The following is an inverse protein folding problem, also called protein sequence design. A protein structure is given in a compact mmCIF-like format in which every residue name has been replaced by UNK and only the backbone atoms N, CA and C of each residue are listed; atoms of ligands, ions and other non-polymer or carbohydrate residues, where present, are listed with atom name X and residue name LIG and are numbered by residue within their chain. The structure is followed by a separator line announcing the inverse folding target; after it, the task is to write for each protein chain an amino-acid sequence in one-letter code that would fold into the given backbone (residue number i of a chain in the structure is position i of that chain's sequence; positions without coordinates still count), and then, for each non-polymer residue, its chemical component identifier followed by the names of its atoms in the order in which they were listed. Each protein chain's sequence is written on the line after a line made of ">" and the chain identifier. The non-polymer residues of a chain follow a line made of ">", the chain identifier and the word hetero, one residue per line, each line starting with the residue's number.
data_IF_606040544478
#
_entry.id   IF_606040544478
#
_cell.length_a   1.000
_cell.length_b   1.000
_cell.length_c   1.000
_cell.angle_alpha   90.00
_cell.angle_beta   90.00
_cell.angle_gamma   90.00
#
_symmetry.space_group_name_H-M   'P 1'
#
loop_
_entity.id
_entity.type
_entity.pdbx_description
1 polymer ?
#
# COMPACT_ATOMS: atom_id res chain seq x y z
N UNK A 1 25.61 -16.20 -22.72
CA UNK A 1 26.82 -17.26 -22.78
C UNK A 1 26.73 -18.64 -23.66
N UNK A 2 27.76 -18.94 -24.19
CA UNK A 2 27.67 -20.07 -25.56
C UNK A 2 28.39 -20.97 -24.42
N UNK A 3 27.26 -22.60 -25.25
CA UNK A 3 27.83 -23.64 -24.85
C UNK A 3 29.37 -23.86 -24.65
N UNK A 4 29.96 -23.63 -25.71
CA UNK A 4 31.75 -23.04 -25.29
C UNK A 4 32.43 -22.60 -23.92
N UNK A 5 31.74 -21.78 -23.84
CA UNK A 5 32.31 -21.13 -22.46
C UNK A 5 31.78 -21.83 -20.68
N UNK A 6 30.41 -22.61 -21.14
CA UNK A 6 30.34 -23.29 -20.29
C UNK A 6 30.79 -24.69 -19.47
N UNK A 7 30.82 -25.23 -20.73
CA UNK A 7 31.47 -26.45 -20.82
C UNK A 7 33.04 -26.47 -20.22
N UNK A 8 33.99 -25.37 -20.57
CA UNK A 8 35.26 -24.97 -20.48
C UNK A 8 34.93 -24.34 -19.08
N UNK A 9 33.87 -24.31 -18.20
CA UNK A 9 33.97 -24.19 -16.28
C UNK A 9 34.42 -25.82 -15.83
N UNK A 10 35.02 -25.62 -14.62
CA UNK A 10 36.06 -26.39 -14.35
C UNK A 10 35.24 -27.65 -13.57
N UNK A 11 33.78 -27.44 -13.09
CA UNK A 11 32.98 -28.90 -12.76
C UNK A 11 32.68 -29.35 -14.38
N UNK A 12 32.60 -28.89 -15.43
CA UNK A 12 32.19 -29.82 -16.61
C UNK A 12 33.32 -30.17 -17.18
N UNK A 13 34.50 -29.74 -17.12
CA UNK A 13 35.81 -30.39 -17.67
C UNK A 13 35.80 -32.01 -17.88
N UNK A 14 35.60 -32.50 -16.75
CA UNK A 14 35.44 -34.30 -16.72
C UNK A 14 34.83 -34.69 -17.71
N UNK A 15 33.43 -34.30 -18.49
CA UNK A 15 32.30 -34.55 -18.98
C UNK A 15 32.37 -33.54 -20.14
N UNK A 16 33.38 -32.77 -20.74
CA UNK A 16 33.16 -31.72 -21.76
C UNK A 16 33.06 -32.24 -22.85
N UNK A 17 33.24 -33.64 -23.47
CA UNK A 17 33.34 -34.31 -24.56
C UNK A 17 32.00 -34.88 -24.71
N UNK A 18 31.23 -34.73 -23.83
CA UNK A 18 30.13 -35.80 -23.64
C UNK A 18 29.38 -35.51 -24.67
N UNK A 19 28.95 -36.41 -25.80
CA UNK A 19 27.49 -36.25 -26.77
C UNK A 19 26.70 -35.73 -26.34
N UNK A 20 25.93 -35.81 -24.90
CA UNK A 20 24.57 -35.87 -24.51
C UNK A 20 25.22 -34.28 -24.53
N UNK A 21 26.20 -33.54 -23.49
CA UNK A 21 26.34 -31.94 -23.16
C UNK A 21 26.39 -31.55 -24.54
N UNK A 22 26.95 -32.19 -25.20
CA UNK A 22 27.26 -31.19 -26.56
C UNK A 22 26.02 -31.36 -27.53
N UNK A 23 25.13 -31.90 -27.20
CA UNK A 23 23.61 -31.79 -28.33
C UNK A 23 22.30 -31.42 -27.61
N UNK A 24 22.96 -31.31 -25.71
CA UNK A 24 21.45 -30.25 -25.38
C UNK A 24 21.55 -29.04 -25.35
N UNK A 25 20.39 -28.73 -25.74
CA UNK A 25 19.39 -27.33 -25.63
C UNK A 25 20.54 -26.26 -24.99
N UNK A 26 20.71 -25.17 -25.39
CA UNK A 26 21.34 -24.18 -24.73
C UNK A 26 20.84 -24.34 -23.39
N UNK A 27 19.36 -23.50 -23.67
CA UNK A 27 18.59 -23.56 -22.30
C UNK A 27 18.87 -24.66 -21.30
N UNK A 28 19.00 -25.79 -21.58
CA UNK A 28 18.82 -26.88 -20.74
C UNK A 28 20.14 -27.10 -19.98
N UNK A 29 21.13 -26.78 -21.15
CA UNK A 29 22.39 -26.70 -20.42
C UNK A 29 22.90 -25.57 -19.77
N UNK A 30 22.40 -24.34 -19.75
CA UNK A 30 22.51 -23.53 -19.06
C UNK A 30 22.02 -23.19 -17.54
N UNK A 31 20.60 -24.39 -17.32
CA UNK A 31 19.92 -24.33 -16.19
C UNK A 31 20.63 -24.87 -15.47
N UNK A 32 21.38 -26.31 -15.86
CA UNK A 32 22.20 -27.47 -15.34
C UNK A 32 22.77 -26.45 -14.83
N UNK A 33 23.77 -25.86 -15.55
CA UNK A 33 25.17 -25.22 -15.26
C UNK A 33 25.06 -24.05 -14.05
N UNK A 34 24.06 -23.62 -14.22
CA UNK A 34 23.37 -22.23 -12.92
C UNK A 34 22.80 -23.62 -11.55
N UNK A 35 22.59 -24.26 -11.93
CA UNK A 35 22.24 -25.14 -10.65
C UNK A 35 23.54 -25.87 -10.00
N UNK A 36 24.21 -26.36 -10.53
CA UNK A 36 25.62 -27.01 -10.23
C UNK A 36 26.58 -25.53 -9.53
N UNK A 37 26.45 -24.64 -10.47
CA UNK A 37 27.09 -23.43 -9.92
C UNK A 37 26.62 -22.96 -8.19
N UNK A 38 25.06 -22.65 -7.90
CA UNK A 38 24.36 -22.80 -6.91
C UNK A 38 24.63 -23.82 -5.93
N UNK A 39 24.66 -25.05 -6.39
CA UNK A 39 25.22 -26.05 -5.58
C UNK A 39 26.25 -25.77 -4.73
N UNK A 40 27.65 -25.80 -5.72
CA UNK A 40 29.20 -25.24 -5.05
C UNK A 40 28.90 -24.07 -4.45
N UNK A 41 27.94 -23.08 -4.54
CA UNK A 41 28.08 -21.82 -3.38
C UNK A 41 27.60 -22.06 -2.40
N UNK A 42 25.92 -23.06 -2.78
CA UNK A 42 25.84 -23.07 -1.53
C UNK A 42 25.76 -24.48 -0.83
N UNK A 43 27.20 -24.66 -1.15
CA UNK A 43 27.23 -26.63 -0.26
C UNK A 43 26.35 -27.47 -0.25
N UNK A 44 25.55 -27.49 -1.28
CA UNK A 44 24.59 -28.43 -1.24
C UNK A 44 25.28 -29.70 -1.94
N UNK A 45 24.89 -30.44 -0.67
CA UNK A 45 25.77 -32.09 -0.89
C UNK A 45 24.48 -32.85 -1.68
N UNK A 46 23.18 -32.35 -1.02
CA UNK A 46 22.23 -33.32 -1.65
C UNK A 46 20.79 -32.07 -2.13
N UNK A 47 20.24 -32.09 -3.36
CA UNK A 47 19.00 -30.97 -3.39
C UNK A 47 18.03 -31.28 -2.68
N UNK A 48 17.42 -30.91 -1.61
CA UNK A 48 15.98 -30.66 -1.26
C UNK A 48 15.31 -29.67 -1.81
N UNK A 49 13.72 -29.92 -1.75
CA UNK A 49 12.76 -29.04 -2.84
C UNK A 49 12.85 -27.46 -2.59
N UNK A 50 13.48 -27.23 -0.88
CA UNK A 50 13.64 -25.34 -0.58
C UNK A 50 14.63 -25.43 -1.41
N UNK A 51 16.03 -26.01 -1.88
CA UNK A 51 17.21 -25.37 -2.39
C UNK A 51 16.65 -25.30 -4.22
N UNK A 52 16.02 -26.38 -4.75
CA UNK A 52 15.34 -26.31 -5.96
C UNK A 52 14.73 -24.96 -5.80
N UNK A 53 13.91 -24.42 -5.24
CA UNK A 53 12.61 -23.39 -4.83
C UNK A 53 13.64 -22.24 -5.07
N UNK A 54 14.56 -21.88 -4.11
CA UNK A 54 15.74 -20.91 -3.69
C UNK A 54 16.48 -20.42 -5.56
N UNK A 55 16.83 -21.55 -5.65
CA UNK A 55 17.81 -21.52 -7.47
C UNK A 55 17.01 -21.10 -8.29
N UNK A 56 15.27 -21.56 -8.46
CA UNK A 56 14.51 -21.52 -9.49
C UNK A 56 14.33 -19.72 -9.47
N UNK A 57 14.20 -18.92 -8.26
CA UNK A 57 13.92 -17.92 -7.41
C UNK A 57 14.86 -16.94 -8.20
N UNK A 58 16.11 -16.61 -8.20
CA UNK A 58 17.30 -16.19 -8.10
C UNK A 58 17.58 -16.11 -9.59
N UNK A 59 17.24 -17.45 -10.51
CA UNK A 59 17.51 -17.38 -11.88
C UNK A 59 16.64 -16.89 -13.01
N UNK A 60 15.43 -15.65 -11.90
CA UNK A 60 14.99 -14.92 -12.83
C UNK A 60 13.94 -15.71 -14.29
N UNK A 61 14.33 -16.47 -14.37
CA UNK A 61 13.45 -17.34 -15.57
C UNK A 61 12.81 -18.56 -14.79
N UNK A 62 11.24 -18.21 -15.00
CA UNK A 62 10.25 -19.61 -14.52
C UNK A 62 10.40 -21.20 -14.99
N UNK A 63 10.87 -21.13 -16.51
CA UNK A 63 11.46 -22.09 -17.07
C UNK A 63 12.90 -22.70 -16.85
N UNK A 64 13.68 -22.06 -16.23
CA UNK A 64 14.85 -22.85 -15.61
C UNK A 64 14.79 -24.03 -15.24
N UNK A 65 13.52 -24.01 -14.15
CA UNK A 65 12.99 -25.82 -13.25
C UNK A 65 12.81 -26.55 -14.26
N UNK A 66 11.84 -26.42 -15.58
CA UNK A 66 11.53 -27.01 -16.55
C UNK A 66 12.80 -27.47 -17.06
N UNK A 67 13.65 -26.70 -17.74
CA UNK A 67 14.92 -27.07 -18.27
C UNK A 67 16.22 -28.05 -17.44
N UNK A 68 16.23 -27.37 -16.28
CA UNK A 68 16.88 -28.53 -15.29
C UNK A 68 16.63 -29.68 -15.24
N UNK A 69 15.30 -29.87 -15.61
CA UNK A 69 14.53 -31.38 -15.09
C UNK A 69 14.99 -32.09 -16.22
N UNK A 70 15.02 -31.33 -17.48
CA UNK A 70 15.04 -31.82 -18.77
C UNK A 70 16.49 -32.25 -19.26
N UNK A 71 17.50 -31.46 -18.27
CA UNK A 71 18.88 -31.95 -18.48
C UNK A 71 19.04 -32.61 -17.58
N UNK A 72 18.98 -32.91 -16.82
CA UNK A 72 18.70 -33.89 -15.30
C UNK A 72 18.37 -35.20 -15.93
N UNK A 73 17.23 -35.40 -16.39
CA UNK A 73 16.82 -36.63 -17.32
C UNK A 73 17.81 -37.29 -18.62
N UNK A 74 18.20 -36.49 -19.08
CA UNK A 74 19.47 -36.85 -20.29
C UNK A 74 21.15 -36.86 -19.73
N UNK A 75 21.24 -36.36 -18.44
CA UNK A 75 22.88 -36.72 -18.13
C UNK A 75 22.01 -37.95 -17.28
N UNK A 76 21.50 -37.94 -16.03
CA UNK A 76 21.63 -38.90 -15.10
C UNK A 76 20.29 -39.79 -15.00
N UNK A 77 19.67 -39.76 -15.86
CA UNK A 77 18.37 -40.71 -16.43
C UNK A 77 17.28 -39.98 -15.89
N UNK A 78 15.94 -40.83 -15.44
CA UNK A 78 14.54 -40.42 -15.13
C UNK A 78 14.76 -40.59 -13.90
N UNK A 79 15.09 -41.48 -12.98
CA UNK A 79 15.32 -42.17 -12.01
C UNK A 79 16.60 -41.30 -10.73
N UNK A 80 17.27 -40.12 -11.54
CA UNK A 80 18.00 -39.19 -10.67
C UNK A 80 17.63 -38.95 -9.73
N UNK A 81 18.48 -39.06 -8.15
CA UNK A 81 17.70 -38.71 -7.12
C UNK A 81 17.31 -37.37 -6.83
N UNK A 82 18.17 -36.11 -7.33
CA UNK A 82 17.75 -34.98 -7.44
C UNK A 82 16.19 -34.89 -8.43
N UNK A 83 15.95 -35.18 -9.10
CA UNK A 83 14.94 -34.89 -9.91
C UNK A 83 13.41 -34.88 -9.09
N UNK A 84 13.70 -35.64 -7.88
CA UNK A 84 12.29 -35.78 -6.74
C UNK A 84 11.99 -34.63 -6.52
N UNK A 85 13.05 -33.72 -5.61
CA UNK A 85 13.31 -32.46 -5.29
C UNK A 85 12.85 -31.52 -6.30
N UNK A 86 13.47 -31.09 -7.64
CA UNK A 86 13.23 -30.54 -8.90
C UNK A 86 11.80 -30.34 -9.06
N UNK A 87 11.22 -31.50 -8.67
CA UNK A 87 9.82 -31.62 -9.24
C UNK A 87 8.72 -31.06 -8.43
N UNK A 88 9.35 -31.35 -7.12
CA UNK A 88 8.61 -30.95 -5.76
C UNK A 88 8.11 -29.56 -6.18
N UNK A 89 9.61 -29.17 -6.45
CA UNK A 89 9.73 -27.41 -6.25
C UNK A 89 8.75 -26.53 -7.36
N UNK A 90 8.90 -27.07 -8.74
CA UNK A 90 8.34 -27.45 -9.90
C UNK A 90 6.40 -27.20 -9.41
N UNK A 91 6.10 -28.33 -8.40
CA UNK A 91 4.78 -28.41 -8.20
C UNK A 91 4.34 -27.46 -7.26
N UNK A 92 5.62 -26.84 -6.21
CA UNK A 92 5.02 -25.64 -5.55
C UNK A 92 5.00 -24.43 -6.61
N UNK A 93 5.97 -24.25 -7.60
CA UNK A 93 6.39 -22.94 -8.30
C UNK A 93 4.60 -22.89 -9.11
N UNK A 94 4.54 -23.80 -9.69
CA UNK A 94 3.21 -24.55 -10.55
C UNK A 94 2.09 -23.89 -9.70
N UNK A 95 1.53 -24.59 -8.77
CA UNK A 95 0.79 -24.04 -8.11
C UNK A 95 0.68 -22.52 -7.21
N UNK A 96 1.54 -22.34 -6.95
CA UNK A 96 1.53 -20.23 -7.00
C UNK A 96 0.94 -19.86 -8.43
N UNK A 97 1.99 -19.85 -9.33
CA UNK A 97 1.34 -18.95 -10.59
C UNK A 97 -0.09 -19.36 -11.01
N UNK A 98 -0.44 -20.30 -11.28
CA UNK A 98 -1.73 -20.80 -11.61
C UNK A 98 -2.97 -20.87 -10.43
N UNK A 99 -2.76 -19.94 -9.05
CA UNK A 99 -3.49 -19.42 -8.17
C UNK A 99 -4.25 -18.55 -8.77
N UNK A 100 -5.81 -19.09 -8.76
CA UNK A 100 -6.78 -17.77 -9.23
C UNK A 100 -7.70 -17.17 -8.08
N UNK A 101 -6.92 -17.27 -6.63
CA UNK A 101 -7.83 -16.98 -5.85
C UNK A 101 -7.76 -15.47 -5.31
N UNK A 102 -7.02 -14.44 -6.51
CA UNK A 102 -6.73 -13.56 -6.34
C UNK A 102 -8.00 -12.54 -7.42
N UNK A 103 -8.06 -11.42 -6.45
CA UNK A 103 -9.32 -10.57 -7.30
C UNK A 103 -7.97 -9.72 -8.39
N UNK A 104 -8.03 -10.04 -9.22
CA UNK A 104 -7.13 -9.22 -10.21
C UNK A 104 -8.31 -8.46 -11.06
N UNK A 105 -9.35 -8.10 -10.86
CA UNK A 105 -10.95 -6.87 -11.43
C UNK A 105 -10.30 -5.94 -10.92
N UNK A 106 -10.17 -4.95 -11.45
CA UNK A 106 -9.76 -3.74 -11.43
C UNK A 106 -10.65 -3.35 -10.84
N UNK A 107 -10.86 -2.03 -10.28
CA UNK A 107 -12.02 -1.39 -9.05
C UNK A 107 -12.99 -1.72 -9.93
N UNK A 108 -14.17 -2.40 -9.22
CA UNK A 108 -15.34 -2.22 -9.83
C UNK A 108 -16.33 -1.12 -10.29
N UNK A 109 -16.56 -1.23 -11.61
CA UNK A 109 -16.64 -0.21 -12.97
C UNK A 109 -18.65 -0.06 -12.32
N UNK A 110 -18.73 0.56 -11.09
CA UNK A 110 -20.15 1.26 -10.77
C UNK A 110 -20.71 1.63 -12.01
N UNK A 111 -22.05 1.36 -12.11
CA UNK A 111 -22.79 1.93 -13.65
C UNK A 111 -23.24 3.36 -12.30
N UNK A 112 -23.50 4.65 -13.14
CA UNK A 112 -23.60 5.87 -12.70
C UNK A 112 -25.28 6.36 -12.35
N UNK A 113 -25.44 5.60 -11.19
CA UNK A 113 -26.71 5.60 -10.60
C UNK A 113 -27.16 6.80 -9.95
N UNK A 114 -26.66 7.78 -9.64
CA UNK A 114 -26.63 9.32 -8.86
C UNK A 114 -25.91 10.25 -9.79
N UNK A 115 -25.91 9.85 -10.96
CA UNK A 115 -24.91 11.51 -11.40
C UNK A 115 -25.33 11.49 -13.16
N UNK A 116 -25.14 12.53 -14.33
CA UNK A 116 -25.48 12.65 -15.02
C UNK A 116 -23.78 12.10 -15.89
N UNK A 117 -24.25 11.82 -16.80
CA UNK A 117 -22.60 11.88 -17.89
C UNK A 117 -22.01 13.38 -17.63
N UNK A 118 -21.02 13.55 -18.13
CA UNK A 118 -20.45 14.83 -18.25
C UNK A 118 -20.93 15.36 -19.53
N UNK A 119 -21.13 14.24 -20.34
CA UNK A 119 -21.63 14.79 -21.92
C UNK A 119 -22.86 15.37 -21.87
N UNK A 120 -23.74 14.70 -20.96
CA UNK A 120 -25.54 14.82 -20.16
C UNK A 120 -25.51 15.89 -20.12
N UNK A 121 -24.32 17.33 -19.74
CA UNK A 121 -24.39 18.27 -19.00
C UNK A 121 -25.03 19.19 -19.68
N UNK A 122 -25.57 20.41 -19.24
CA UNK A 122 -25.56 21.98 -20.39
C UNK A 122 -24.13 21.89 -21.01
N UNK A 123 -24.35 22.58 -22.58
CA UNK A 123 -23.44 22.71 -23.39
C UNK A 123 -22.56 23.55 -22.76
N UNK A 124 -23.53 24.93 -22.04
CA UNK A 124 -22.24 26.09 -21.62
C UNK A 124 -21.52 25.37 -20.05
N UNK A 125 -21.81 24.52 -19.26
CA UNK A 125 -21.43 23.86 -18.32
C UNK A 125 -20.10 22.98 -18.73
N UNK A 126 -20.71 22.48 -20.16
CA UNK A 126 -19.32 21.91 -20.79
C UNK A 126 -18.18 22.42 -20.78
N UNK A 127 -18.48 23.54 -21.60
CA UNK A 127 -17.70 24.83 -22.35
C UNK A 127 -17.02 25.13 -20.67
N UNK A 128 -17.33 25.58 -19.77
CA UNK A 128 -16.35 25.85 -18.49
C UNK A 128 -15.76 25.17 -17.89
N UNK A 129 -16.32 23.68 -17.89
CA UNK A 129 -15.13 22.62 -17.25
C UNK A 129 -14.20 22.22 -18.28
N UNK A 130 -14.40 22.49 -19.73
CA UNK A 130 -13.01 22.55 -20.69
C UNK A 130 -12.11 23.58 -20.52
N UNK A 131 -12.82 25.08 -19.91
CA UNK A 131 -12.35 25.96 -19.84
C UNK A 131 -11.32 26.13 -18.56
N UNK A 132 -11.43 25.00 -17.66
CA UNK A 132 -11.55 25.43 -16.61
C UNK A 132 -10.30 24.43 -16.67
N UNK A 133 -10.27 22.86 -17.47
CA UNK A 133 -9.05 22.07 -17.42
C UNK A 133 -8.17 22.57 -18.39
N UNK A 134 -8.29 23.20 -19.19
CA UNK A 134 -7.21 24.05 -20.06
C UNK A 134 -6.61 25.15 -19.54
N UNK A 135 -7.00 26.01 -18.41
CA UNK A 135 -6.26 27.05 -17.51
C UNK A 135 -5.23 26.26 -17.19
N UNK A 136 -3.94 27.35 -18.33
CA UNK A 136 -2.47 27.33 -17.68
C UNK A 136 -1.67 28.10 -17.19
N UNK A 137 -2.04 29.62 -17.55
CA UNK A 137 -1.28 30.92 -18.22
C UNK A 137 -2.20 32.16 -17.52
N UNK A 138 -2.93 32.54 -16.83
CA UNK A 138 -3.89 33.35 -15.82
C UNK A 138 -2.89 33.88 -14.80
N UNK A 139 -2.20 32.98 -14.26
CA UNK A 139 -1.44 33.16 -12.85
C UNK A 139 -2.42 32.41 -12.11
N UNK A 140 -3.67 31.71 -12.21
CA UNK A 140 -4.18 31.05 -11.76
C UNK A 140 -4.04 29.36 -11.35
N UNK A 141 -3.81 28.70 -10.33
CA UNK A 141 -3.15 27.47 -10.49
C UNK A 141 -3.60 26.52 -10.98
N UNK A 142 -3.05 25.39 -11.90
CA UNK A 142 -3.57 24.73 -12.79
C UNK A 142 -4.18 23.34 -11.15
N UNK A 143 -5.37 22.93 -11.45
CA UNK A 143 -6.26 22.33 -10.59
C UNK A 143 -5.43 21.14 -10.82
N UNK A 144 -5.03 20.20 -9.53
CA UNK A 144 -4.82 18.79 -9.70
C UNK A 144 -5.70 18.15 -10.37
N UNK A 145 -5.37 17.23 -10.89
CA UNK A 145 -6.58 16.29 -11.66
C UNK A 145 -7.67 15.77 -10.53
N UNK A 146 -7.46 15.11 -9.49
CA UNK A 146 -8.26 14.62 -8.36
C UNK A 146 -9.30 15.51 -8.40
N UNK A 147 -8.90 16.63 -8.28
CA UNK A 147 -9.82 18.08 -7.86
C UNK A 147 -10.83 18.07 -9.28
N UNK A 148 -10.22 18.60 -9.96
CA UNK A 148 -11.01 18.84 -11.48
C UNK A 148 -12.14 17.40 -11.92
N UNK A 149 -11.66 16.32 -11.48
CA UNK A 149 -12.54 15.17 -11.88
C UNK A 149 -14.18 15.08 -10.28
N UNK A 150 -13.67 15.34 -9.66
CA UNK A 150 -14.27 15.28 -8.06
C UNK A 150 -15.05 16.38 -8.15
N UNK A 151 -15.15 17.69 -8.43
CA UNK A 151 -15.89 19.07 -9.34
C UNK A 151 -16.30 18.45 -10.37
N UNK A 152 -16.07 17.84 -11.46
CA UNK A 152 -17.05 17.59 -12.57
C UNK A 152 -18.03 16.20 -11.77
N UNK A 153 -17.81 15.47 -10.91
CA UNK A 153 -18.74 14.17 -10.59
C UNK A 153 -19.46 14.99 -9.49
N UNK A 154 -19.59 15.97 -8.94
CA UNK A 154 -20.22 16.39 -8.23
C UNK A 154 -20.98 17.86 -8.81
N UNK A 155 -20.95 18.67 -10.18
CA UNK A 155 -21.62 19.09 -11.02
C UNK A 155 -22.54 17.90 -11.46
N UNK A 156 -22.39 16.80 -11.87
CA UNK A 156 -23.34 15.48 -12.82
C UNK A 156 -24.00 15.67 -11.55
N UNK A 157 -23.84 15.12 -10.26
CA UNK A 157 -24.70 14.56 -9.25
C UNK A 157 -25.84 15.84 -9.13
N UNK A 158 -25.12 16.84 -9.22
CA UNK A 158 -26.55 18.53 -9.10
C UNK A 158 -27.13 18.48 -10.22
N UNK A 159 -26.34 18.35 -11.49
CA UNK A 159 -27.25 18.49 -12.72
C UNK A 159 -28.41 16.91 -12.93
N UNK A 160 -27.84 16.25 -12.48
CA UNK A 160 -29.30 14.95 -12.36
C UNK A 160 -30.45 15.35 -11.58
N UNK A 161 -29.89 15.77 -10.61
CA UNK A 161 -30.53 16.12 -9.50
C UNK A 161 -31.71 17.12 -10.00
N UNK A 162 -31.24 18.31 -10.63
CA UNK A 162 -32.17 19.05 -11.20
C UNK A 162 -32.86 18.73 -12.34
N UNK A 163 -32.52 17.94 -13.12
CA UNK A 163 -33.54 16.67 -14.19
C UNK A 163 -34.68 16.00 -13.73
N UNK A 164 -34.12 15.43 -12.68
CA UNK A 164 -35.02 14.15 -11.70
C UNK A 164 -35.95 15.20 -11.38
N UNK A 165 -35.86 16.65 -10.62
CA UNK A 165 -37.00 17.04 -10.07
C UNK A 165 -37.27 17.96 -10.94
N UNK A 166 -37.62 18.15 -12.22
CA UNK A 166 -38.06 19.32 -13.13
C UNK A 166 -37.08 20.64 -12.85
N UNK A 167 -36.45 20.71 -12.49
CA UNK A 167 -35.87 22.05 -12.48
C UNK A 167 -34.94 22.42 -13.66
N UNK A 168 -34.71 23.93 -13.82
CA UNK A 168 -33.88 24.18 -14.99
C UNK A 168 -32.50 23.96 -14.75
N UNK A 169 -31.63 23.49 -15.86
CA UNK A 169 -29.97 23.31 -15.25
C UNK A 169 -29.16 24.26 -15.12
N UNK A 170 -29.78 25.04 -14.47
CA UNK A 170 -29.33 26.15 -14.15
C UNK A 170 -28.81 26.33 -12.58
N UNK A 171 -27.88 27.14 -11.86
CA UNK A 171 -27.86 27.63 -10.49
C UNK A 171 -28.29 28.55 -9.95
N UNK A 172 -29.18 28.34 -9.51
CA UNK A 172 -30.08 29.08 -8.51
C UNK A 172 -30.03 29.16 -6.97
N UNK A 173 -30.39 29.90 -5.91
CA UNK A 173 -30.33 29.80 -4.58
C UNK A 173 -31.47 28.63 -4.25
N UNK A 174 -32.53 28.91 -5.19
CA UNK A 174 -33.61 27.83 -4.11
C UNK A 174 -33.34 26.73 -4.69
N UNK A 175 -33.19 26.38 -5.62
CA UNK A 175 -32.36 24.94 -6.48
C UNK A 175 -31.27 24.40 -5.79
N UNK A 176 -30.33 25.07 -4.99
CA UNK A 176 -29.04 24.93 -4.30
C UNK A 176 -29.52 24.20 -3.06
N UNK A 177 -30.22 25.28 -2.02
CA UNK A 177 -31.35 24.98 -0.97
C UNK A 177 -32.06 23.49 -1.45
N UNK A 178 -32.71 23.33 -2.37
CA UNK A 178 -33.57 21.91 -2.45
C UNK A 178 -32.24 20.74 -2.31
N UNK A 179 -31.43 20.88 -3.24
CA UNK A 179 -29.94 19.96 -3.27
C UNK A 179 -29.68 19.54 -2.41
N UNK A 180 -29.55 20.95 -1.20
CA UNK A 180 -28.79 20.64 0.06
C UNK A 180 -29.92 19.70 0.92
N UNK A 181 -30.97 19.69 0.92
CA UNK A 181 -32.45 19.11 1.38
C UNK A 181 -31.94 17.66 1.40
N UNK A 182 -32.07 17.47 -0.43
CA UNK A 182 -32.09 16.34 -0.88
C UNK A 182 -30.73 15.37 -0.49
N UNK A 183 -29.56 16.38 -0.32
CA UNK A 183 -27.90 15.24 -0.10
C UNK A 183 -28.10 15.02 1.61
N UNK A 184 -28.74 15.38 2.35
CA UNK A 184 -29.05 15.70 3.83
C UNK A 184 -29.92 14.52 4.09
N UNK A 185 -30.94 14.41 3.23
CA UNK A 185 -31.37 12.67 3.21
C UNK A 185 -31.21 11.64 2.78
N UNK A 186 -29.83 12.11 1.63
CA UNK A 186 -29.90 10.77 0.71
C UNK A 186 -29.05 9.23 1.77
N UNK A 187 -29.52 8.35 2.06
CA UNK A 187 -28.82 7.79 2.03
C UNK A 187 -27.69 6.76 1.04
N UNK A 188 -26.56 6.58 1.48
CA UNK A 188 -25.74 6.18 0.67
C UNK A 188 -25.71 5.14 0.53
N UNK A 189 -24.89 4.11 -0.07
CA UNK A 189 -25.22 2.57 -0.40
C UNK A 189 -24.58 1.59 0.80
N UNK A 190 -24.43 2.44 1.56
CA UNK A 190 -24.03 1.82 3.34
C UNK A 190 -25.25 1.66 4.31
N UNK A 191 -26.65 1.96 3.37
CA UNK A 191 -27.98 2.00 4.32
C UNK A 191 -27.88 3.27 5.25
N UNK A 192 -26.79 4.49 5.40
CA UNK A 192 -26.83 5.32 6.74
C UNK A 192 -26.75 6.68 5.84
N UNK A 193 -26.91 7.37 6.38
CA UNK A 193 -26.92 9.24 5.75
C UNK A 193 -25.82 9.52 5.01
N UNK A 194 -25.67 10.66 4.41
CA UNK A 194 -24.34 10.97 4.28
C UNK A 194 -23.68 11.58 5.40
N UNK A 195 -22.55 11.38 5.37
CA UNK A 195 -21.86 12.18 6.25
C UNK A 195 -21.71 13.98 6.34
N UNK A 196 -21.82 14.73 6.99
CA UNK A 196 -21.51 16.09 6.93
C UNK A 196 -20.08 16.61 6.31
N UNK A 197 -18.79 15.63 6.45
CA UNK A 197 -18.12 15.90 5.51
C UNK A 197 -17.86 15.71 4.30
N UNK A 198 -19.18 14.47 3.39
CA UNK A 198 -19.28 14.72 2.28
C UNK A 198 -19.77 15.59 1.63
N UNK A 199 -21.14 16.27 2.53
CA UNK A 199 -21.68 17.19 2.46
C UNK A 199 -21.09 18.69 2.15
N UNK A 200 -19.89 18.88 2.96
CA UNK A 200 -18.90 19.81 2.71
C UNK A 200 -18.35 19.26 1.63
N UNK A 201 -17.83 18.36 1.25
CA UNK A 201 -17.23 17.97 -0.30
C UNK A 201 -17.88 18.49 -1.18
N UNK A 202 -19.24 17.99 -1.27
CA UNK A 202 -20.38 18.15 -2.58
C UNK A 202 -20.21 20.05 -2.59
N UNK A 203 -20.42 20.25 -1.69
CA UNK A 203 -21.03 21.72 -1.93
C UNK A 203 -19.63 22.73 -2.17
N UNK A 204 -18.34 22.51 -1.95
CA UNK A 204 -17.14 23.00 -1.59
C UNK A 204 -17.14 23.24 -2.96
N UNK A 205 -16.48 22.13 -3.47
CA UNK A 205 -16.69 21.43 -5.22
C UNK A 205 -17.68 22.08 -6.08
N UNK A 206 -19.11 22.25 -5.90
CA UNK A 206 -19.78 23.29 -6.67
C UNK A 206 -19.76 24.65 -6.34
N UNK A 207 -19.24 25.02 -5.24
CA UNK A 207 -18.82 26.74 -4.99
C UNK A 207 -17.32 26.98 -6.11
N UNK A 208 -16.28 25.73 -6.25
CA UNK A 208 -15.18 26.00 -6.67
C UNK A 208 -15.44 26.00 -8.14
N UNK A 209 -16.46 24.95 -8.87
CA UNK A 209 -16.90 25.33 -9.97
C UNK A 209 -17.56 26.93 -10.36
N UNK A 210 -18.63 27.16 -9.55
CA UNK A 210 -18.79 28.69 -9.63
C UNK A 210 -17.92 29.97 -9.63
N UNK A 211 -16.90 29.39 -8.60
CA UNK A 211 -15.72 30.41 -8.44
C UNK A 211 -14.91 30.88 -9.88
N UNK A 212 -14.47 29.22 -10.47
CA UNK A 212 -13.27 29.32 -11.45
C UNK A 212 -14.43 29.82 -12.84
N UNK A 213 -15.60 29.26 -13.02
CA UNK A 213 -16.48 29.87 -14.38
C UNK A 213 -16.32 31.20 -14.45
N UNK A 214 -16.33 32.23 -13.53
CA UNK A 214 -16.56 33.46 -13.36
C UNK A 214 -18.19 33.95 -14.09
N UNK A 215 -18.62 32.91 -14.60
CA UNK A 215 -19.84 33.13 -15.06
C UNK A 215 -21.30 33.74 -14.09
N UNK A 216 -21.04 33.43 -13.12
CA UNK A 216 -22.56 33.98 -11.40
C UNK A 216 -21.77 34.23 -10.88
N UNK A 217 -22.92 35.18 -10.99
CA UNK A 217 -23.20 36.01 -10.02
C UNK A 217 -22.05 36.22 -8.25
N UNK A 218 -21.33 37.21 -7.89
CA UNK A 218 -20.69 36.86 -6.37
C UNK A 218 -21.63 36.33 -5.08
N UNK A 219 -23.16 37.31 -5.30
CA UNK A 219 -24.16 36.99 -4.22
C UNK A 219 -24.23 35.01 -4.07
N UNK A 220 -23.93 34.32 -4.95
CA UNK A 220 -24.69 33.35 -5.46
C UNK A 220 -23.03 31.94 -4.79
N UNK A 221 -22.48 32.56 -4.81
CA UNK A 221 -20.54 32.31 -3.91
C UNK A 221 -20.66 32.42 -2.78
N UNK A 222 -21.07 33.48 -2.36
CA UNK A 222 -21.16 33.82 -0.92
C UNK A 222 -22.22 33.44 -0.23
N UNK A 223 -23.53 32.86 -0.77
CA UNK A 223 -24.69 32.23 -0.40
C UNK A 223 -24.32 30.39 -0.12
N UNK A 224 -23.06 29.70 -1.02
CA UNK A 224 -22.68 28.54 -0.38
C UNK A 224 -21.52 29.26 0.43
N UNK A 225 -20.70 29.77 0.51
CA UNK A 225 -19.66 30.45 1.48
C UNK A 225 -19.97 29.99 2.79
N UNK A 226 -21.24 30.73 3.30
CA UNK A 226 -22.52 30.76 4.21
C UNK A 226 -22.73 29.06 4.36
N UNK A 227 -23.38 28.54 3.69
CA UNK A 227 -23.47 26.91 3.88
C UNK A 227 -22.11 25.96 4.26
N UNK A 228 -21.05 26.64 3.64
CA UNK A 228 -20.25 26.03 4.19
C UNK A 228 -19.26 25.99 5.59
N UNK A 229 -19.37 27.49 5.59
CA UNK A 229 -19.19 27.62 7.54
C UNK A 229 -20.22 26.85 8.13
N UNK A 230 -21.80 26.84 8.25
CA UNK A 230 -22.26 26.49 8.88
C UNK A 230 -22.22 24.98 9.15
N UNK A 231 -21.93 24.21 8.00
CA UNK A 231 -21.52 22.74 8.12
C UNK A 231 -20.06 22.32 8.69
N UNK A 232 -19.11 23.52 8.84
CA UNK A 232 -17.57 23.44 9.38
C UNK A 232 -17.87 23.22 10.96
N UNK A 233 -18.60 24.47 11.00
CA UNK A 233 -19.04 24.40 12.57
C UNK A 233 -19.78 23.27 12.86
N UNK A 234 -20.92 22.93 12.30
CA UNK A 234 -21.57 21.46 13.06
C UNK A 234 -20.33 20.67 12.75
N UNK A 235 -19.75 20.03 11.90
CA UNK A 235 -18.64 19.32 11.48
C UNK A 235 -17.41 19.33 13.01
N UNK A 236 -17.73 20.46 13.74
CA UNK A 236 -15.96 20.83 14.16
C UNK A 236 -16.80 19.80 15.79
N UNK A 237 -18.11 19.91 15.81
CA UNK A 237 -18.68 19.48 17.00
C UNK A 237 -18.92 17.98 16.98
N UNK A 238 -18.80 17.15 15.70
CA UNK A 238 -18.73 15.92 15.63
C UNK A 238 -18.02 15.04 15.87
N UNK A 239 -17.50 14.15 16.39
CA UNK A 239 -16.85 12.98 16.68
C UNK A 239 -16.14 12.18 15.49
N UNK A 240 -14.72 12.96 14.50
CA UNK A 240 -14.55 12.23 13.54
C UNK A 240 -14.30 11.13 13.39
N UNK A 241 -15.17 10.50 12.63
CA UNK A 241 -15.27 8.75 11.99
C UNK A 241 -13.94 8.12 12.25
N UNK A 242 -13.07 8.82 12.21
CA UNK A 242 -11.31 7.91 12.68
C UNK A 242 -10.96 7.56 13.88
N UNK A 243 -11.47 8.66 14.86
CA UNK A 243 -11.70 8.63 16.28
C UNK A 243 -12.13 7.65 16.65
N UNK A 244 -13.34 7.43 16.29
CA UNK A 244 -14.28 6.13 16.84
C UNK A 244 -13.69 5.23 16.22
N UNK A 245 -13.30 5.00 15.05
CA UNK A 245 -12.62 3.68 15.07
C UNK A 245 -11.40 3.84 15.63
N UNK A 246 -11.07 4.43 16.28
CA UNK A 246 -9.45 4.38 16.81
C UNK A 246 -9.39 4.14 18.20
N UNK A 247 -11.05 4.08 18.91
CA UNK A 247 -11.24 4.40 19.95
C UNK A 247 -12.29 2.61 20.21
N UNK A 248 -12.04 1.58 18.87
CA UNK A 248 -12.61 0.83 18.50
C UNK A 248 -11.52 -0.76 18.84
N UNK A 249 -10.15 0.18 18.56
CA UNK A 249 -8.92 -0.57 18.17
C UNK A 249 -8.58 -0.65 19.68
N UNK A 250 -8.09 -2.11 20.45
CA UNK A 250 -6.99 -2.16 20.76
C UNK A 250 -5.41 -2.25 20.62
N UNK A 251 -4.93 -1.19 20.43
CA UNK A 251 -3.49 -1.26 19.54
C UNK A 251 -2.80 -2.63 20.59
N UNK A 252 -2.46 -2.75 21.73
CA UNK A 252 -1.78 -3.74 22.19
C UNK A 252 -2.43 -5.25 21.64
N UNK A 253 -3.20 -5.27 21.01
CA UNK A 253 -3.47 -6.51 20.01
C UNK A 253 -3.10 -6.61 18.87
N UNK A 254 -2.58 -5.66 17.98
CA UNK A 254 -1.91 -5.48 16.11
C UNK A 254 -0.98 -6.14 16.55
N UNK A 255 0.00 -6.87 17.22
CA UNK A 255 1.23 -7.50 17.30
C UNK A 255 0.94 -8.48 17.30
N UNK A 256 0.37 -9.37 18.48
CA UNK A 256 -0.25 -10.70 18.69
C UNK A 256 -1.26 -11.28 17.51
N UNK A 257 -1.90 -10.37 17.04
CA UNK A 257 -2.75 -10.18 15.79
C UNK A 257 -1.97 -11.02 14.31
N UNK A 258 -0.68 -9.64 14.08
CA UNK A 258 0.16 -10.18 13.09
C UNK A 258 1.09 -11.93 13.47
N UNK A 259 1.27 -11.78 14.69
CA UNK A 259 1.96 -13.34 15.25
C UNK A 259 1.08 -14.47 15.02
N UNK A 260 -0.20 -14.20 15.25
CA UNK A 260 -0.80 -15.10 15.17
C UNK A 260 -1.79 -15.23 13.68
N UNK A 261 -1.57 -14.79 12.71
CA UNK A 261 -1.56 -14.89 11.31
C UNK A 261 -0.06 -15.40 10.62
N UNK A 262 0.50 -14.96 11.40
CA UNK A 262 1.99 -15.83 10.62
C UNK A 262 2.15 -17.21 10.94
N UNK A 263 1.53 -17.40 12.13
CA UNK A 263 1.85 -18.82 12.90
C UNK A 263 0.39 -19.44 12.38
N UNK A 264 -0.76 -19.11 11.44
CA UNK A 264 -1.45 -19.88 10.87
C UNK A 264 -0.95 -20.32 9.70
N UNK A 265 0.35 -19.78 8.91
CA UNK A 265 0.50 -20.08 7.52
C UNK A 265 1.27 -21.45 8.08
N UNK A 266 1.38 -22.54 9.02
CA UNK A 266 1.68 -24.24 8.91
C UNK A 266 0.43 -24.85 8.82
N UNK A 267 -0.45 -24.54 8.95
CA UNK A 267 -2.05 -24.87 8.89
C UNK A 267 -2.02 -24.81 7.48
N UNK A 268 -1.92 -23.74 6.29
CA UNK A 268 -2.25 -24.19 5.48
C UNK A 268 -1.21 -25.16 4.28
N UNK A 269 -2.22 -25.46 3.59
CA UNK A 269 -1.88 -27.21 3.01
C UNK A 269 -1.06 -26.45 1.70
N UNK A 270 -2.41 -25.19 0.91
CA UNK A 270 -1.26 -24.26 -0.29
C UNK A 270 -1.22 -23.65 -0.39
N UNK A 271 0.29 -23.74 -0.80
CA UNK A 271 1.58 -22.81 -0.74
C UNK A 271 0.92 -21.29 -1.11
N UNK A 272 0.32 -21.46 -2.34
CA UNK A 272 -0.40 -19.74 -2.28
C UNK A 272 -1.26 -19.09 -1.12
N UNK A 273 -1.97 -20.17 -0.48
CA UNK A 273 -2.70 -19.63 1.21
C UNK A 273 -1.29 -19.19 1.87
N UNK A 274 -0.38 -19.65 1.91
CA UNK A 274 0.75 -19.92 2.46
C UNK A 274 1.40 -18.37 2.58
N UNK A 275 1.88 -17.65 1.42
CA UNK A 275 2.31 -16.46 0.88
C UNK A 275 1.42 -15.44 1.25
N UNK A 276 -0.02 -15.45 0.84
CA UNK A 276 -1.15 -14.66 1.19
C UNK A 276 -0.77 -14.43 2.79
N UNK A 277 -0.80 -15.36 3.89
CA UNK A 277 -0.98 -14.81 4.99
C UNK A 277 0.21 -14.49 5.46
N UNK A 278 1.80 -15.07 4.63
CA UNK A 278 2.57 -14.24 5.70
C UNK A 278 2.92 -12.73 4.90
N UNK A 279 2.11 -12.39 3.66
CA UNK A 279 1.75 -10.72 3.24
C UNK A 279 0.81 -10.18 4.35
N UNK A 280 -0.31 -11.25 4.64
CA UNK A 280 -1.09 -10.32 5.49
C UNK A 280 -0.88 -9.84 7.10
N UNK A 281 -0.11 -10.82 7.44
CA UNK A 281 1.40 -10.96 8.82
C UNK A 281 1.95 -9.59 8.38
N UNK A 282 2.39 -9.26 7.34
CA UNK A 282 3.37 -8.16 7.40
C UNK A 282 2.72 -6.85 7.40
N UNK A 283 1.97 -6.96 6.59
CA UNK A 283 0.77 -5.77 6.57
C UNK A 283 -0.05 -5.38 7.47
N UNK A 284 0.35 -6.12 8.67
CA UNK A 284 -0.45 -6.17 9.66
C UNK A 284 0.38 -5.51 10.85
N UNK A 285 1.98 -5.72 11.01
CA UNK A 285 2.96 -6.00 11.45
C UNK A 285 3.31 -4.30 11.41
N UNK A 286 3.86 -4.18 10.13
CA UNK A 286 5.05 -3.07 9.82
C UNK A 286 3.97 -1.19 9.68
N UNK A 287 3.06 -1.54 8.92
CA UNK A 287 2.75 0.34 8.70
C UNK A 287 2.55 0.35 10.13
N UNK A 288 2.14 0.28 11.66
CA UNK A 288 2.33 0.81 12.70
C UNK A 288 3.52 1.63 13.28
N UNK A 289 4.70 1.12 12.35
CA UNK A 289 6.04 0.92 12.86
C UNK A 289 6.32 2.64 11.73
N UNK A 290 5.96 2.47 10.55
CA UNK A 290 5.92 3.05 9.09
C UNK A 290 4.55 4.35 8.72
N UNK A 291 4.16 4.37 9.59
CA UNK A 291 2.86 5.41 8.76
C UNK A 291 2.66 5.83 8.33
N UNK A 292 3.47 5.29 6.83
CA UNK A 292 3.22 5.60 5.29
C UNK A 292 1.53 6.31 4.95
N UNK A 293 1.50 6.94 3.46
CA UNK A 293 -0.05 7.17 3.54
C UNK A 293 -0.68 6.28 2.75
N UNK A 294 -0.39 5.50 2.06
CA UNK A 294 -0.63 4.54 0.62
C UNK A 294 0.51 4.12 0.16
N UNK A 295 1.48 3.99 0.28
CA UNK A 295 2.72 4.33 -0.16
C UNK A 295 3.11 2.36 0.08
N UNK A 296 2.81 1.79 0.97
CA UNK A 296 3.17 0.82 1.04
C UNK A 296 2.92 -0.73 0.22
N UNK A 297 2.36 -0.66 -0.67
CA UNK A 297 1.92 -1.36 -2.00
C UNK A 297 3.36 -1.44 -3.16
N UNK A 298 3.71 -0.20 -2.81
CA UNK A 298 4.54 0.06 -3.76
C UNK A 298 6.28 -0.21 -3.44
N UNK A 299 6.38 0.01 -2.49
CA UNK A 299 7.70 -0.40 -1.83
C UNK A 299 8.62 -1.47 -2.31
N UNK A 300 9.39 -1.33 -2.32
CA UNK A 300 10.55 -2.16 -2.89
C UNK A 300 12.14 -2.40 -2.06
N UNK A 301 12.34 -3.71 -2.11
CA UNK A 301 13.50 -3.71 -1.71
C UNK A 301 14.75 -3.36 -2.62
N UNK A 302 15.76 -2.54 -2.01
CA UNK A 302 16.57 -2.26 -2.41
C UNK A 302 16.38 -0.45 -2.75
N UNK A 303 15.09 -0.37 -3.69
CA UNK A 303 14.73 1.10 -3.81
C UNK A 303 14.63 1.87 -2.85
N UNK A 304 13.52 1.18 -1.60
CA UNK A 304 12.76 1.81 -0.47
C UNK A 304 13.71 1.38 0.34
N UNK A 305 13.47 0.11 0.88
CA UNK A 305 13.64 -0.86 1.63
C UNK A 305 15.27 -1.53 1.82
N UNK A 306 16.53 -1.31 2.91
CA UNK A 306 17.20 -1.89 2.54
C UNK A 306 17.48 -2.37 3.91
N UNK A 307 18.77 -3.31 3.67
CA UNK A 307 19.19 -4.31 4.88
C UNK A 307 20.47 -3.87 5.16
N UNK A 308 20.36 -2.81 6.19
CA UNK A 308 22.04 -2.31 6.73
C UNK A 308 22.15 -1.91 8.23
N UNK A 309 23.10 -2.38 8.67
CA UNK A 309 23.68 -2.46 10.18
C UNK A 309 22.62 -3.19 11.10
N UNK A 310 22.32 -4.29 10.45
CA UNK A 310 21.01 -5.59 10.92
C UNK A 310 19.68 -5.40 11.01
N UNK A 311 19.13 -4.61 9.90
CA UNK A 311 18.14 -3.63 10.32
C UNK A 311 17.45 -3.41 8.67
N UNK A 312 16.24 -3.59 8.57
CA UNK A 312 15.69 -3.56 7.55
C UNK A 312 15.34 -1.59 7.32
N UNK A 313 15.59 -0.75 7.00
CA UNK A 313 15.69 0.58 6.79
C UNK A 313 15.17 1.30 5.43
N UNK A 314 14.32 2.38 5.56
CA UNK A 314 14.47 3.15 4.81
C UNK A 314 15.35 3.92 3.75
N UNK A 315 15.67 3.78 2.73
CA UNK A 315 16.95 4.44 2.31
C UNK A 315 16.31 5.64 1.34
N UNK A 316 16.84 6.97 1.20
CA UNK A 316 16.89 8.13 0.56
C UNK A 316 15.42 8.08 0.37
N UNK A 317 14.40 7.55 1.29
CA UNK A 317 13.08 7.82 0.90
C UNK A 317 12.12 8.81 1.38
N UNK A 318 11.32 9.59 0.28
CA UNK A 318 10.90 11.17 0.49
C UNK A 318 9.28 10.71 0.45
N UNK A 319 8.79 11.08 1.11
CA UNK A 319 7.18 10.91 0.96
C UNK A 319 6.53 10.97 0.13
N UNK A 320 5.95 10.52 -0.68
CA UNK A 320 5.24 10.81 -2.21
C UNK A 320 4.70 12.59 -2.04
N UNK A 321 4.04 12.43 -0.80
CA UNK A 321 2.97 13.70 -0.95
C UNK A 321 4.00 14.76 -1.00
N UNK A 322 4.67 15.22 -0.44
CA UNK A 322 5.90 16.26 0.00
C UNK A 322 6.93 16.35 -0.19
N UNK A 323 7.81 14.92 -1.61
CA UNK A 323 8.92 15.16 -1.90
C UNK A 323 9.53 16.04 -2.89
N UNK A 324 8.38 16.90 -3.27
CA UNK A 324 8.44 18.05 -4.22
C UNK A 324 8.60 19.09 -3.64
N UNK A 325 8.34 19.61 -2.35
CA UNK A 325 8.79 20.88 -1.66
C UNK A 325 10.43 20.86 -0.91
N UNK A 326 11.09 21.98 -1.49
CA UNK A 326 12.69 22.17 -1.46
C UNK A 326 13.01 22.20 0.11
N UNK A 327 14.10 21.97 0.30
CA UNK A 327 14.51 21.83 1.88
C UNK A 327 14.11 20.51 2.53
N UNK A 328 13.39 19.10 1.66
CA UNK A 328 12.54 18.17 2.32
C UNK A 328 13.65 16.91 2.52
N UNK A 329 14.03 16.78 3.98
CA UNK A 329 14.45 15.60 4.51
C UNK A 329 14.36 13.75 3.90
N UNK A 330 15.39 13.40 4.50
CA UNK A 330 14.76 11.82 3.74
C UNK A 330 14.04 11.73 5.15
N UNK A 331 12.90 10.54 5.20
CA UNK A 331 12.27 9.68 5.68
C UNK A 331 13.40 9.05 6.35
N UNK A 332 13.38 9.13 8.21
CA UNK A 332 14.33 8.11 8.74
C UNK A 332 13.59 6.59 9.16
N UNK A 333 12.72 6.19 8.47
CA UNK A 333 11.47 5.00 8.97
C UNK A 333 12.50 4.17 8.65
N UNK A 334 12.19 2.87 9.98
CA UNK A 334 12.66 1.67 9.58
C UNK A 334 12.13 0.95 10.42
N UNK A 335 12.03 -0.61 10.23
CA UNK A 335 11.53 -1.72 10.58
C UNK A 335 12.22 -2.29 12.42
N UNK A 336 11.19 -2.16 13.10
CA UNK A 336 11.93 -2.31 14.17
C UNK A 336 12.54 -3.76 14.60
N UNK A 337 13.39 -4.04 15.49
CA UNK A 337 14.78 -5.63 15.73
C UNK A 337 13.01 -6.52 15.58
N UNK A 338 12.03 -6.10 16.40
CA UNK A 338 10.88 -7.00 17.16
C UNK A 338 10.19 -7.89 15.89
N UNK A 339 9.93 -7.05 14.56
CA UNK A 339 9.10 -6.98 13.99
C UNK A 339 9.88 -7.53 12.01
N UNK A 340 11.19 -7.41 12.43
CA UNK A 340 11.58 -7.73 11.49
C UNK A 340 11.32 -9.35 10.91
N UNK A 341 11.20 -10.21 11.38
CA UNK A 341 10.80 -11.61 10.60
C UNK A 341 9.51 -11.66 10.40
N UNK A 342 8.77 -10.60 10.27
CA UNK A 342 7.46 -10.82 9.15
C UNK A 342 8.03 -10.21 8.12
N UNK A 343 9.26 -9.50 7.65
CA UNK A 343 9.57 -9.20 6.46
C UNK A 343 10.39 -10.15 6.08
N UNK A 344 11.35 -10.99 6.99
CA UNK A 344 11.50 -12.01 6.39
C UNK A 344 11.30 -13.56 6.06
N UNK A 345 10.12 -13.28 6.98
CA UNK A 345 9.26 -14.61 6.43
C UNK A 345 8.93 -14.33 5.06
N UNK A 346 8.22 -12.92 4.58
CA UNK A 346 8.25 -12.73 3.48
C UNK A 346 9.34 -13.25 2.58
N UNK A 347 9.96 -13.11 2.99
CA UNK A 347 11.41 -12.69 1.76
C UNK A 347 11.83 -14.78 1.19
N UNK A 348 11.88 -14.95 2.88
CA UNK A 348 12.22 -16.49 2.70
C UNK A 348 10.74 -17.54 2.15
N UNK A 349 9.57 -16.94 2.32
CA UNK A 349 8.53 -17.79 1.99
C UNK A 349 8.52 -19.54 2.58
N UNK A 350 8.49 -20.13 1.82
CA UNK A 350 8.36 -21.87 2.60
C UNK A 350 10.46 -22.02 3.16
N UNK A 351 11.10 -21.07 2.13
CA UNK A 351 12.87 -21.31 2.06
C UNK A 351 13.14 -21.39 3.36
N UNK A 352 14.43 -22.52 3.18
CA UNK A 352 15.32 -22.61 4.77
C UNK A 352 15.80 -21.21 4.53
N UNK A 353 16.08 -20.77 6.08
CA UNK A 353 16.67 -19.60 6.87
C UNK A 353 18.29 -19.33 6.14
N UNK A 354 18.63 -20.54 5.61
CA UNK A 354 20.26 -20.33 5.52
C UNK A 354 20.32 -19.55 3.56
N UNK A 355 19.55 -19.37 3.53
CA UNK A 355 19.69 -18.36 1.74
C UNK A 355 18.65 -17.40 2.12
N UNK A 356 18.34 -16.77 3.90
CA UNK A 356 18.04 -15.33 3.90
C UNK A 356 18.74 -14.08 3.30
N UNK A 357 20.10 -14.18 3.32
CA UNK A 357 21.12 -13.32 3.14
C UNK A 357 20.80 -13.18 1.28
N UNK A 358 21.30 -14.44 0.72
CA UNK A 358 21.34 -14.35 -0.31
C UNK A 358 20.38 -13.93 -1.28
N UNK A 359 18.62 -14.41 -0.76
CA UNK A 359 17.61 -13.36 -0.70
C UNK A 359 17.24 -11.99 -0.52
N UNK A 360 18.24 -11.47 0.67
CA UNK A 360 18.54 -10.24 0.37
C UNK A 360 18.99 -9.64 -0.43
N UNK A 361 19.65 -10.01 -0.54
CA UNK A 361 20.95 -9.57 -1.96
C UNK A 361 20.43 -9.65 -3.25
N UNK A 362 20.04 -10.43 -4.04
CA UNK A 362 18.96 -10.65 -4.62
C UNK A 362 17.76 -9.83 -4.74
N UNK A 363 16.92 -9.34 -3.52
CA UNK A 363 15.55 -8.94 -4.03
C UNK A 363 16.39 -7.29 -3.96
N UNK A 364 17.14 -7.14 -2.76
CA UNK A 364 17.76 -5.78 -2.91
C UNK A 364 18.23 -5.00 -4.64
N UNK A 365 18.90 -6.12 -5.07
CA UNK A 365 19.86 -5.74 -6.75
C UNK A 365 18.36 -5.89 -7.73
N UNK A 366 17.37 -6.88 -7.54
CA UNK A 366 16.45 -6.86 -8.70
C UNK A 366 14.91 -5.84 -8.11
N UNK A 367 15.25 -4.98 -7.06
CA UNK A 367 14.29 -4.22 -6.42
C UNK A 367 13.04 -5.18 -6.21
N UNK A 368 12.95 -6.10 -5.53
CA UNK A 368 11.68 -6.51 -5.62
C UNK A 368 10.74 -5.80 -5.08
N UNK A 369 9.31 -6.31 -5.11
CA UNK A 369 8.27 -5.65 -4.26
C UNK A 369 8.07 -6.23 -3.06
N UNK A 370 7.66 -5.64 -2.40
CA UNK A 370 7.48 -5.85 -0.79
C UNK A 370 6.18 -6.65 -0.48
N UNK A 371 5.50 -6.35 -1.22
CA UNK A 371 4.37 -7.16 -1.22
C UNK A 371 4.33 -7.99 -2.55
N UNK A 372 3.71 -8.95 -3.06
CA UNK A 372 3.55 -9.34 -4.50
C UNK A 372 2.39 -10.60 -3.75
N UNK A 373 1.78 -10.95 -5.07
CA UNK A 373 0.89 -12.23 -5.24
C UNK A 373 1.75 -13.38 -5.32
N UNK A 374 0.88 -14.82 -5.14
CA UNK A 374 1.98 -15.66 -5.84
C UNK A 374 2.19 -16.05 -6.69
N UNK A 375 1.42 -15.56 -7.59
CA UNK A 375 2.31 -15.82 -8.89
C UNK A 375 3.57 -14.56 -9.04
N UNK A 376 3.63 -14.23 -8.24
CA UNK A 376 5.07 -12.84 -8.50
C UNK A 376 4.57 -11.79 -8.81
N UNK A 377 3.05 -11.65 -9.27
CA UNK A 377 2.49 -10.23 -9.36
C UNK A 377 1.97 -8.97 -8.48
N UNK A 378 2.12 -7.54 -8.98
CA UNK A 378 1.96 -6.53 -7.93
C UNK A 378 0.60 -6.46 -7.70
N UNK A 379 1.05 -6.55 -5.93
CA UNK A 379 -0.55 -6.21 -5.27
C UNK A 379 -1.68 -5.17 -5.88
N UNK A 380 -2.38 -4.69 -5.15
CA UNK A 380 -3.47 -3.84 -5.52
C UNK A 380 -3.12 -2.79 -4.69
N UNK A 381 -3.46 -0.93 -5.22
CA UNK A 381 -2.96 -0.14 -4.39
C UNK A 381 -3.14 0.03 -3.41
N UNK A 382 -4.43 -0.84 -2.76
CA UNK A 382 -5.36 -0.63 -1.31
C UNK A 382 -4.70 -2.40 -0.97
N UNK A 383 -4.38 -2.76 -0.93
CA UNK A 383 -4.07 -4.31 -0.88
C UNK A 383 -3.73 -4.28 1.06
N UNK A 384 -2.78 -3.14 1.48
CA UNK A 384 -2.67 -3.17 3.08
C UNK A 384 -3.82 -2.16 3.87
N UNK A 385 -4.58 -1.59 3.20
CA UNK A 385 -5.92 -0.73 3.57
C UNK A 385 -6.96 -2.13 3.68
N UNK A 386 -6.73 -2.77 2.39
CA UNK A 386 -7.93 -4.08 2.81
C UNK A 386 -7.90 -5.39 4.20
N UNK A 387 -6.76 -5.13 4.07
CA UNK A 387 -5.99 -6.22 5.00
C UNK A 387 -6.60 -5.76 6.09
N UNK A 388 -5.75 -4.41 6.96
CA UNK A 388 -6.55 -3.66 7.68
C UNK A 388 -8.21 -3.79 7.76
N UNK A 389 -8.90 -3.18 7.31
CA UNK A 389 -10.07 -3.17 7.00
C UNK A 389 -10.96 -4.58 7.15
N UNK A 390 -10.60 -5.82 7.24
CA UNK A 390 -10.34 -7.34 7.34
C UNK A 390 -10.37 -7.22 8.71
N UNK A 391 -9.33 -7.03 9.31
CA UNK A 391 -9.04 -7.23 10.59
C UNK A 391 -9.01 -6.50 11.45
N UNK A 392 -9.23 -5.43 11.03
CA UNK A 392 -9.52 -4.21 12.48
C UNK A 392 -11.05 -3.40 11.93
N UNK A 393 -11.78 -3.58 10.89
CA UNK A 393 -13.27 -2.64 10.64
C UNK A 393 -12.35 -1.52 10.16
N UNK A 394 -11.16 -0.72 9.83
CA UNK A 394 -11.24 0.16 9.00
C UNK A 394 -9.30 0.12 8.29
N UNK A 395 -9.63 1.26 7.28
CA UNK A 395 -8.02 1.15 6.71
C UNK A 395 -6.83 1.44 7.08
N UNK A 396 -5.75 0.92 6.58
CA UNK A 396 -4.45 1.04 7.10
C UNK A 396 -3.72 2.83 7.67
N UNK A 397 -4.62 3.89 6.99
CA UNK A 397 -4.17 5.07 7.46
C UNK A 397 -4.23 5.45 8.69
N UNK A 398 -5.34 4.64 9.43
CA UNK A 398 -5.28 4.36 11.15
C UNK A 398 -4.43 4.81 11.77
N UNK A 399 -3.03 3.64 10.87
CA UNK A 399 -1.73 3.85 11.65
C UNK A 399 -1.34 4.59 12.00
N UNK A 400 -1.33 5.96 11.46
CA UNK A 400 -0.83 7.36 11.65
C UNK A 400 -1.60 7.90 12.54
N UNK A 401 -2.46 7.75 13.05
CA UNK A 401 -3.26 7.92 14.26
C UNK A 401 -2.85 7.30 15.53
N UNK A 402 -2.50 6.01 15.55
CA UNK A 402 -2.25 4.85 16.28
C UNK A 402 -0.95 5.78 16.81
N UNK A 403 0.31 6.42 15.63
CA UNK A 403 1.18 6.55 16.15
C UNK A 403 0.71 7.66 17.10
N UNK A 404 0.41 8.80 16.67
CA UNK A 404 -0.02 9.87 18.00
C UNK A 404 -0.62 9.56 19.38
N UNK A 405 -1.16 8.58 19.03
CA UNK A 405 -2.30 8.02 20.65
C UNK A 405 -0.99 7.14 21.17
N UNK A 406 0.30 6.49 20.76
CA UNK A 406 0.92 5.20 21.27
C UNK A 406 2.11 6.60 21.97
N UNK A 407 2.60 7.29 20.81
CA UNK A 407 3.65 8.52 20.94
C UNK A 407 3.46 9.42 21.91
N UNK A 408 1.93 10.16 22.09
CA UNK A 408 1.75 10.89 23.06
C UNK A 408 1.21 10.30 24.61
N UNK A 409 1.34 9.51 24.46
CA UNK A 409 1.37 8.55 25.86
C UNK A 409 2.65 8.18 26.35
N UNK A 410 3.79 8.62 25.80
CA UNK A 410 5.06 8.66 26.47
C UNK A 410 5.67 10.06 26.74
N UNK A 411 5.52 11.35 26.03
CA UNK A 411 5.84 12.31 26.72
C UNK A 411 5.05 13.77 25.87
N UNK A 412 5.19 14.90 26.01
CA UNK A 412 5.22 15.52 24.65
C UNK A 412 5.99 15.94 23.78
N UNK A 413 7.37 15.90 24.18
CA UNK A 413 8.31 15.75 22.91
C UNK A 413 8.41 15.07 22.06
N UNK A 414 7.68 13.58 22.55
CA UNK A 414 7.65 12.48 21.78
C UNK A 414 6.42 12.96 20.42
N UNK A 415 5.53 13.89 20.95
CA UNK A 415 4.53 14.52 19.58
C UNK A 415 5.32 15.29 18.91
N UNK A 416 6.43 15.36 18.63
CA UNK A 416 7.49 16.01 17.82
C UNK A 416 7.42 14.84 16.58
N UNK A 417 8.48 14.02 17.24
CA UNK A 417 8.51 12.71 16.77
C UNK A 417 7.26 12.13 15.84
N UNK A 418 6.23 11.86 16.57
CA UNK A 418 4.78 11.88 15.94
C UNK A 418 4.78 12.17 14.51
N UNK A 419 5.05 13.71 15.15
CA UNK A 419 4.77 14.46 13.63
C UNK A 419 5.76 14.41 12.69
N UNK A 420 7.26 14.11 13.05
CA UNK A 420 8.37 13.48 11.58
C UNK A 420 7.70 12.35 11.00
N UNK A 421 7.57 11.30 11.94
CA UNK A 421 7.13 10.14 11.38
C UNK A 421 6.00 10.02 10.98
N UNK A 422 5.47 10.89 10.97
CA UNK A 422 3.76 11.49 9.99
C UNK A 422 4.02 12.54 8.79
N UNK A 423 5.33 13.26 8.85
CA UNK A 423 5.60 14.31 8.04
C UNK A 423 4.30 15.52 7.98
N UNK A 424 3.78 15.49 9.14
CA UNK A 424 3.21 16.85 9.71
C UNK A 424 3.84 17.90 9.96
N UNK A 425 3.90 19.14 9.15
CA UNK A 425 4.55 19.82 9.41
C UNK A 425 3.61 21.28 9.96
N UNK A 426 2.27 21.19 10.43
CA UNK A 426 1.16 22.19 10.21
C UNK A 426 0.65 21.97 12.25
N UNK A 427 0.89 22.51 13.25
CA UNK A 427 -0.26 22.13 13.95
C UNK A 427 -1.60 22.57 13.61
N UNK A 428 -2.33 22.42 12.56
CA UNK A 428 -3.51 22.01 12.72
C UNK A 428 -3.76 20.48 12.21
N UNK A 429 -2.47 20.10 11.74
CA UNK A 429 -2.03 18.29 11.33
C UNK A 429 -2.26 17.90 13.10
N UNK A 430 -1.29 18.11 13.39
CA UNK A 430 -1.26 17.94 15.11
C UNK A 430 -2.59 17.61 15.72
N UNK A 431 -3.18 18.85 15.75
CA UNK A 431 -4.84 18.48 16.05
C UNK A 431 -5.51 17.92 15.63
N UNK A 432 -5.54 17.42 14.26
CA UNK A 432 -6.39 16.77 13.55
C UNK A 432 -6.23 15.09 14.17
N UNK A 433 -5.07 14.54 14.24
CA UNK A 433 -4.53 13.25 14.86
C UNK A 433 -4.22 12.95 16.01
N UNK A 434 -4.19 13.62 17.15
CA UNK A 434 -4.49 13.58 18.66
C UNK A 434 -5.78 13.43 18.81
N UNK A 435 -6.27 12.62 19.52
CA UNK A 435 -7.00 11.76 19.97
C UNK A 435 -7.64 11.72 21.38
N UNK A 436 -8.49 12.23 21.92
CA UNK A 436 -8.89 12.07 23.56
C UNK A 436 -7.84 11.70 24.46
N UNK A 437 -7.76 9.85 23.98
CA UNK A 437 -6.52 9.44 24.93
C UNK A 437 -5.68 10.04 25.14
N UNK A 438 -5.03 10.38 23.75
CA UNK A 438 -3.77 11.09 23.88
C UNK A 438 -3.60 12.74 24.69
N UNK A 439 -5.03 13.27 24.46
CA UNK A 439 -4.84 14.53 25.14
C UNK A 439 -4.84 14.18 26.78
N UNK A 440 -5.76 13.07 26.86
CA UNK A 440 -5.59 12.33 28.41
C UNK A 440 -4.33 12.62 29.14
N UNK A 441 -3.62 11.34 28.17
CA UNK A 441 -1.96 11.25 28.19
C UNK A 441 -1.20 12.56 28.43
N UNK A 442 -1.24 13.20 27.50
CA UNK A 442 -0.27 14.49 27.89
C UNK A 442 -0.44 15.29 29.58
N UNK A 443 -1.96 15.56 29.40
CA UNK A 443 -2.51 16.04 31.35
C UNK A 443 -1.91 15.24 32.15
N UNK A 444 -1.93 13.54 32.15
CA UNK A 444 -1.17 13.06 33.09
C UNK A 444 0.15 13.28 33.29
N UNK A 445 0.85 13.15 31.71
CA UNK A 445 2.39 13.49 32.18
C UNK A 445 2.62 14.99 32.09
N UNK A 446 1.84 16.25 31.93
CA UNK A 446 2.35 17.08 32.78
C UNK A 446 1.67 17.51 33.81
N UNK A 447 1.07 16.39 34.92
CA UNK A 447 0.49 16.53 35.78
C UNK A 447 2.01 15.90 36.75
N UNK A 448 2.62 15.03 35.87
CA UNK A 448 3.10 14.00 36.63
C UNK A 448 4.75 15.05 36.64
N UNK A 449 5.36 15.78 35.85
CA UNK A 449 6.18 16.71 35.54
C UNK A 449 6.12 18.05 36.20
N UNK A 450 4.69 18.18 36.62
CA UNK A 450 4.47 19.54 37.59
C UNK A 450 5.09 18.84 39.04
N UNK A 451 4.52 17.49 39.11
CA UNK A 451 4.79 16.96 40.58
C UNK A 451 6.12 16.47 40.75
N UNK A 452 6.80 16.31 39.89
CA UNK A 452 8.62 15.78 39.87
C UNK A 452 8.99 17.03 39.58
N UNK A 453 8.86 18.08 39.55
CA UNK A 453 9.34 19.38 39.10
C UNK A 453 9.42 20.08 40.87
N UNK A 454 8.18 19.82 41.21
CA UNK A 454 7.48 20.57 43.06
C UNK A 454 8.68 19.57 44.07
N UNK A 455 8.60 18.33 43.75
CA UNK A 455 9.30 17.36 44.30
C UNK A 455 10.44 17.45 44.59
N UNK A 456 11.07 17.90 43.53
CA UNK A 456 12.80 18.86 43.31
C UNK A 456 13.20 19.96 44.32
N UNK A 457 11.96 20.66 44.51
CA UNK A 457 11.56 21.83 45.08
C UNK A 457 11.54 21.73 46.58
N UNK A 458 11.20 20.45 47.00
CA UNK A 458 10.74 20.05 48.41
C UNK A 458 12.36 19.49 49.16
N UNK A 459 12.70 20.64 49.63
CA UNK A 459 14.19 20.82 50.21
C UNK A 459 13.30 20.23 51.92
#
# INVERSE_FOLDING_TARGET
>A
MTRHVILAKPHWQPNAASPILLNMPLAELQALDSLVEFMTEHGCTQLTPTDCRVWARLNTDTAAIEHAIAAMIKTDGPEALPLASLRAAEQTLTACARFAGISREPRRHYERTISLNPEDLPAEWQQHLARIRDRRDDGEIKLAPDLYDRMTQKLCQYGRYLRESGLGLDFEIASLRKFYTYETTRISARGAPLSTSTIIATFADLRDFLRFSKAYPKPLVKQINKLLQKLRDRASVETAQKFAALAAIDITTIHPRAEAVLANVAKQTNPAKRVIKRNRALAIAVPPLTPLRREWHDLRFGRDLVWTEGRYRLRDYKLRKTRHHPGREEYPGSVHPSMQHFVDARLLQDDDPKYLDALRDAAEKEEWPLFVHPDGALVAENYVSQVWSTEFGTGAHICRSIVYDVVFAISEDATLAGMLMNDHTSQQARKKYTGDRAKQASLAAAGKEIDDIFDAYDV
#
